data_IF_280414105910
#
_entry.id   IF_280414105910
#
_cell.length_a   1.000
_cell.length_b   1.000
_cell.length_c   1.000
_cell.angle_alpha   90.00
_cell.angle_beta   90.00
_cell.angle_gamma   90.00
#
_symmetry.space_group_name_H-M   'P 1'
#
loop_
_entity.id
_entity.type
_entity.pdbx_description
1 polymer ?
#
# COMPACT_ATOMS: atom_id res chain seq x y z
N UNK A 1 -29.62 -8.88 25.82
CA UNK A 1 -28.43 -10.26 26.18
C UNK A 1 -28.99 -11.31 24.78
N UNK A 2 -28.23 -11.59 24.21
CA UNK A 2 -26.47 -11.35 23.97
C UNK A 2 -26.68 -12.27 22.66
N UNK A 3 -25.56 -11.43 21.54
CA UNK A 3 -25.27 -11.41 20.07
C UNK A 3 -24.39 -11.75 19.84
N UNK A 4 -23.51 -12.28 20.60
CA UNK A 4 -21.95 -12.98 20.62
C UNK A 4 -21.34 -13.73 20.93
N UNK A 5 -22.00 -14.84 20.38
CA UNK A 5 -21.04 -16.18 20.31
C UNK A 5 -21.61 -16.77 19.10
N UNK A 6 -20.54 -16.87 18.17
CA UNK A 6 -21.13 -17.77 16.94
C UNK A 6 -18.93 -17.42 16.28
N UNK A 7 -18.05 -17.85 16.92
CA UNK A 7 -17.25 -19.00 16.37
C UNK A 7 -16.86 -18.75 15.40
N UNK A 8 -15.26 -18.62 14.88
CA UNK A 8 -14.31 -19.10 15.05
C UNK A 8 -14.23 -20.34 15.16
N UNK A 9 -14.40 -21.29 13.84
CA UNK A 9 -13.41 -21.93 13.76
C UNK A 9 -13.69 -22.67 12.53
N UNK A 10 -12.21 -22.76 10.96
CA UNK A 10 -12.34 -23.49 10.17
C UNK A 10 -10.82 -23.43 9.47
N UNK A 11 -10.11 -24.44 9.91
CA UNK A 11 -9.39 -24.77 8.65
C UNK A 11 -7.89 -24.50 8.47
N UNK A 12 -7.01 -24.73 9.33
CA UNK A 12 -5.54 -25.34 9.18
C UNK A 12 -5.35 -26.18 7.58
N UNK A 13 -4.56 -26.18 6.40
CA UNK A 13 -4.12 -26.68 5.89
C UNK A 13 -2.89 -26.91 5.21
N UNK A 14 -1.96 -27.72 5.44
CA UNK A 14 -0.47 -27.74 5.12
C UNK A 14 0.52 -27.57 3.85
N UNK A 15 1.39 -27.05 3.94
CA UNK A 15 2.57 -26.74 2.53
C UNK A 15 2.24 -27.49 1.68
N UNK A 16 2.65 -27.19 0.42
CA UNK A 16 2.82 -27.64 -0.69
C UNK A 16 3.85 -27.13 -1.12
N UNK A 17 5.40 -27.31 -0.95
CA UNK A 17 6.60 -26.79 -2.02
C UNK A 17 6.36 -27.62 -3.91
N UNK A 18 5.97 -26.53 -4.70
CA UNK A 18 6.71 -27.33 -5.68
C UNK A 18 7.24 -25.80 -6.89
N UNK A 19 8.16 -26.30 -6.76
CA UNK A 19 9.30 -25.78 -7.37
C UNK A 19 8.91 -26.18 -9.37
N UNK A 20 8.88 -25.43 -10.09
CA UNK A 20 8.81 -25.89 -11.70
C UNK A 20 9.37 -24.56 -12.51
N UNK A 21 10.59 -24.23 -12.79
CA UNK A 21 10.47 -23.53 -13.77
C UNK A 21 10.12 -23.57 -14.75
N UNK A 22 9.36 -22.29 -16.04
CA UNK A 22 9.55 -22.13 -17.21
C UNK A 22 9.89 -20.82 -17.83
N UNK A 23 10.56 -20.49 -18.53
CA UNK A 23 11.17 -19.24 -18.93
C UNK A 23 10.19 -18.12 -19.45
N UNK A 24 10.62 -16.72 -19.96
CA UNK A 24 10.18 -15.73 -19.84
C UNK A 24 8.79 -15.75 -21.05
N UNK A 25 7.93 -15.53 -21.12
CA UNK A 25 7.11 -14.55 -21.56
C UNK A 25 6.88 -13.44 -21.17
N UNK A 26 6.91 -11.90 -21.53
CA UNK A 26 6.31 -10.99 -20.94
C UNK A 26 4.95 -10.63 -20.60
N UNK A 27 4.38 -10.72 -19.33
CA UNK A 27 3.34 -9.88 -18.42
C UNK A 27 3.83 -9.77 -17.71
N UNK A 28 3.73 -8.22 -18.05
CA UNK A 28 3.88 -6.99 -16.85
C UNK A 28 2.20 -7.58 -15.96
N UNK A 29 2.49 -7.85 -14.88
CA UNK A 29 1.95 -8.91 -13.65
C UNK A 29 2.22 -9.01 -12.65
N UNK A 30 3.04 -8.13 -12.03
CA UNK A 30 3.08 -8.74 -11.00
C UNK A 30 2.25 -8.10 -9.49
N UNK A 31 0.97 -9.02 -9.85
CA UNK A 31 0.41 -8.99 -8.85
C UNK A 31 0.90 -9.46 -7.22
N UNK A 32 0.94 -8.56 -6.62
CA UNK A 32 1.93 -8.91 -5.28
C UNK A 32 0.86 -9.65 -4.85
N UNK A 33 1.01 -10.76 -3.85
CA UNK A 33 0.12 -11.04 -2.87
C UNK A 33 0.33 -10.82 -1.48
N UNK A 34 -0.95 -10.10 -1.75
CA UNK A 34 -1.11 -8.80 -0.60
C UNK A 34 -1.09 -10.13 0.79
N UNK A 35 0.18 -10.01 1.64
CA UNK A 35 0.79 -10.80 2.43
C UNK A 35 0.26 -9.35 3.82
N UNK A 36 -0.42 -9.66 4.19
CA UNK A 36 -1.02 -10.43 5.97
C UNK A 36 -0.64 -8.60 6.32
N UNK A 37 -1.70 -8.90 7.63
CA UNK A 37 -1.68 -7.95 9.04
C UNK A 37 -1.51 -6.67 9.07
N UNK A 38 -2.66 -5.92 9.75
CA UNK A 38 -2.78 -5.14 10.24
C UNK A 38 -1.46 -4.07 11.55
N UNK A 39 -0.54 -4.29 10.49
CA UNK A 39 0.81 -3.34 11.36
C UNK A 39 0.60 -1.94 10.87
N UNK A 40 0.32 -1.06 12.04
CA UNK A 40 0.35 0.02 12.51
C UNK A 40 2.27 0.06 11.69
N UNK A 41 2.04 0.46 10.33
CA UNK A 41 3.57 0.99 9.92
C UNK A 41 4.14 2.17 10.45
N UNK A 42 5.38 2.25 10.75
CA UNK A 42 6.21 3.28 11.23
C UNK A 42 6.60 3.70 10.01
N UNK A 43 6.82 3.54 8.95
CA UNK A 43 7.35 4.14 7.69
C UNK A 43 6.25 3.42 6.29
N UNK A 44 5.13 3.87 5.71
CA UNK A 44 5.12 3.54 4.55
C UNK A 44 5.30 4.77 3.57
N UNK A 45 5.13 4.43 1.93
CA UNK A 45 5.35 4.38 0.64
C UNK A 45 4.05 5.06 0.02
N UNK A 46 4.11 5.97 -0.41
CA UNK A 46 2.80 6.43 -1.86
C UNK A 46 3.90 6.92 -3.27
N UNK A 47 3.51 5.82 -4.26
CA UNK A 47 4.05 6.65 -5.53
C UNK A 47 2.65 6.40 -6.48
N UNK A 48 3.11 7.71 -7.66
CA UNK A 48 2.88 7.13 -8.91
C UNK A 48 3.26 6.11 -9.75
N UNK A 49 2.51 5.31 -10.45
CA UNK A 49 3.53 4.51 -11.01
C UNK A 49 3.85 4.65 -12.84
N UNK A 50 3.05 5.75 -13.17
CA UNK A 50 3.56 6.71 -14.04
C UNK A 50 4.85 7.23 -14.15
N UNK A 51 5.27 7.84 -13.32
CA UNK A 51 6.38 8.15 -12.79
C UNK A 51 7.44 7.85 -12.73
N UNK A 52 8.94 7.56 -13.21
CA UNK A 52 10.13 7.06 -12.88
C UNK A 52 10.72 6.55 -11.37
N UNK A 53 10.79 7.56 -10.61
CA UNK A 53 10.61 7.98 -9.51
C UNK A 53 10.04 6.51 -8.55
N UNK A 54 8.61 6.71 -8.73
CA UNK A 54 7.42 6.22 -8.28
C UNK A 54 7.52 4.52 -8.46
N UNK A 55 7.97 4.45 -9.65
CA UNK A 55 8.76 2.94 -9.86
C UNK A 55 9.93 2.20 -8.73
N UNK A 56 10.71 3.40 -8.91
CA UNK A 56 12.10 2.96 -8.38
C UNK A 56 11.82 2.94 -6.80
N UNK A 57 10.73 3.62 -6.37
CA UNK A 57 10.32 3.85 -4.77
C UNK A 57 9.39 3.02 -4.38
N UNK A 58 8.71 1.86 -5.71
CA UNK A 58 7.88 0.81 -5.31
C UNK A 58 8.51 -0.56 -4.78
N UNK A 59 9.69 -0.73 -6.09
CA UNK A 59 10.54 -1.22 -5.51
C UNK A 59 11.68 -1.73 -4.42
N UNK A 60 12.32 0.06 -3.95
CA UNK A 60 12.43 -0.21 -2.54
C UNK A 60 11.95 -0.54 -1.69
N UNK A 61 10.47 -0.38 -1.45
CA UNK A 61 9.69 -0.42 -0.57
C UNK A 61 9.12 -1.71 -0.75
N UNK A 62 9.29 -2.64 -2.02
CA UNK A 62 8.96 -3.86 -2.21
C UNK A 62 10.35 -4.79 -1.19
N UNK A 63 11.39 -4.42 -1.62
CA UNK A 63 12.87 -4.63 -0.69
C UNK A 63 13.04 -4.34 0.27
N UNK A 64 12.35 -3.47 0.62
CA UNK A 64 12.85 -3.46 2.08
C UNK A 64 11.53 -4.01 3.39
N UNK A 65 10.10 -5.04 2.71
CA UNK A 65 8.89 -4.93 2.87
C UNK A 65 8.37 -4.16 3.44
N UNK A 66 8.46 -2.55 3.11
CA UNK A 66 7.48 -1.70 3.61
C UNK A 66 6.03 -1.73 2.88
N UNK A 67 5.09 -1.10 3.42
CA UNK A 67 3.95 -1.40 2.90
C UNK A 67 3.92 0.08 1.78
N UNK A 68 3.49 0.16 0.79
CA UNK A 68 3.28 0.88 -0.24
C UNK A 68 2.27 1.18 -0.97
N UNK A 69 1.52 2.12 -1.59
CA UNK A 69 0.21 2.24 -1.73
C UNK A 69 0.57 3.15 -3.66
N UNK A 70 0.14 2.60 -4.45
CA UNK A 70 0.16 3.37 -6.01
C UNK A 70 -1.20 3.89 -6.20
N UNK A 71 -0.82 5.32 -6.44
CA UNK A 71 -1.93 6.31 -7.03
C UNK A 71 -2.45 4.66 -8.58
N UNK A 72 -3.84 5.23 -7.91
CA UNK A 72 -4.70 4.21 -9.31
C UNK A 72 -4.54 2.64 -9.31
N UNK A 73 -4.11 1.89 -7.75
CA UNK A 73 -4.54 1.05 -7.11
C UNK A 73 -5.74 0.56 -6.57
N UNK A 74 -6.72 1.23 -6.83
CA UNK A 74 -8.06 1.03 -6.47
C UNK A 74 -8.81 -0.15 -7.08
N UNK A 75 -10.08 -0.74 -6.04
CA UNK A 75 -10.99 -1.77 -6.93
C UNK A 75 -11.48 -1.61 -8.02
N UNK A 76 -11.45 -2.47 -9.15
CA UNK A 76 -12.35 -1.84 -10.24
C UNK A 76 -13.68 -0.86 -9.82
N UNK A 77 -14.03 -1.79 -8.95
CA UNK A 77 -15.53 -0.98 -8.68
C UNK A 77 -15.39 0.23 -7.79
N UNK A 78 -14.38 0.80 -7.69
CA UNK A 78 -13.84 2.11 -7.16
C UNK A 78 -11.94 2.36 -7.24
N UNK A 79 -11.75 3.03 -8.40
CA UNK A 79 -10.69 3.48 -9.06
C UNK A 79 -10.37 4.46 -8.02
N UNK A 80 -9.21 4.05 -6.46
CA UNK A 80 -8.32 5.31 -6.15
C UNK A 80 -7.38 6.21 -7.15
N UNK A 81 -8.51 6.66 -8.58
CA UNK A 81 -7.58 7.76 -8.83
C UNK A 81 -7.09 9.06 -9.17
N UNK A 82 -7.52 9.13 -7.58
CA UNK A 82 -7.06 10.52 -6.77
C UNK A 82 -7.06 10.31 -5.28
N UNK A 83 -5.54 11.25 -5.01
CA UNK A 83 -4.85 11.19 -3.82
C UNK A 83 -5.57 11.10 -2.54
N UNK A 84 -6.87 12.01 -2.41
CA UNK A 84 -7.72 11.91 -1.45
C UNK A 84 -8.14 10.65 -0.98
N UNK A 85 -8.57 10.57 -1.93
CA UNK A 85 -9.94 9.00 -1.92
C UNK A 85 -8.89 7.76 -1.31
N UNK A 86 -7.75 7.71 -1.95
CA UNK A 86 -6.67 7.00 -1.79
C UNK A 86 -6.67 7.13 -0.08
N UNK A 87 -5.95 8.71 0.45
CA UNK A 87 -6.02 8.95 1.54
C UNK A 87 -6.66 8.40 2.39
N UNK A 88 -8.36 8.86 2.50
CA UNK A 88 -9.26 8.72 3.36
C UNK A 88 -9.73 7.17 2.99
N UNK A 89 -9.38 6.51 2.07
CA UNK A 89 -9.91 5.12 1.98
C UNK A 89 -9.06 3.74 2.47
N UNK A 90 -7.61 4.54 2.51
CA UNK A 90 -6.49 3.41 2.48
C UNK A 90 -5.07 3.91 3.90
N UNK A 91 -4.86 4.99 3.06
CA UNK A 91 -3.96 5.76 4.48
C UNK A 91 -3.94 6.30 5.77
N UNK A 92 -4.92 6.70 5.95
CA UNK A 92 -5.47 7.55 7.28
C UNK A 92 -6.02 6.19 8.21
N UNK A 93 -6.48 5.28 7.56
CA UNK A 93 -6.59 4.24 8.71
C UNK A 93 -5.98 3.43 9.08
N UNK A 94 -4.48 3.57 8.79
CA UNK A 94 -3.34 2.94 8.42
C UNK A 94 -2.52 3.36 9.36
N UNK A 95 -2.42 4.88 9.21
CA UNK A 95 -1.00 5.79 9.58
C UNK A 95 -1.53 6.05 11.04
N UNK A 96 -0.53 5.83 12.23
CA UNK A 96 -0.61 6.40 13.47
C UNK A 96 0.02 8.35 13.20
N UNK A 97 -0.77 9.16 14.32
CA UNK A 97 0.04 10.52 14.25
C UNK A 97 1.75 9.74 14.62
N UNK A 98 2.91 10.98 13.88
CA UNK A 98 3.72 10.94 13.99
C UNK A 98 4.50 9.49 13.59
N UNK A 99 3.86 9.45 12.42
CA UNK A 99 4.52 8.30 11.40
C UNK A 99 5.12 9.21 10.08
N UNK A 100 6.25 8.62 9.31
CA UNK A 100 6.40 9.22 8.45
C UNK A 100 6.15 8.42 7.45
N UNK A 101 5.41 8.97 5.82
CA UNK A 101 5.32 8.86 4.89
C UNK A 101 6.03 9.23 3.68
N UNK A 102 6.79 8.32 2.64
CA UNK A 102 7.79 8.47 1.26
C UNK A 102 6.51 8.36 0.41
N UNK A 103 6.62 9.47 -0.16
CA UNK A 103 6.19 10.06 -1.70
C UNK A 103 7.22 10.22 -2.65
N UNK A 104 6.40 9.63 -3.75
CA UNK A 104 6.74 9.91 -5.35
C UNK A 104 5.60 9.98 -6.18
N UNK A 105 5.17 11.21 -6.36
CA UNK A 105 4.34 12.12 -6.11
C UNK A 105 4.27 13.01 -7.35
N UNK A 106 3.75 13.28 -8.44
CA UNK A 106 3.27 14.51 -9.48
C UNK A 106 2.93 15.75 -8.07
N UNK A 107 3.60 16.98 -8.53
CA UNK A 107 3.28 18.19 -7.24
C UNK A 107 2.24 18.55 -6.99
N UNK A 108 1.06 18.04 -8.22
CA UNK A 108 -0.37 18.62 -7.28
C UNK A 108 -0.54 17.61 -6.70
N UNK A 109 -0.59 16.04 -6.90
CA UNK A 109 -0.86 15.16 -5.40
C UNK A 109 0.11 15.13 -3.87
N UNK A 110 1.28 15.63 -4.34
CA UNK A 110 2.11 15.77 -2.89
C UNK A 110 1.38 16.66 -2.38
N UNK A 111 1.25 18.01 -3.09
CA UNK A 111 0.69 19.02 -2.24
C UNK A 111 -0.52 18.63 -1.45
N UNK A 112 -1.30 18.11 -1.98
CA UNK A 112 -2.44 17.47 -1.57
C UNK A 112 -2.13 16.57 -0.41
N UNK A 113 -1.29 15.43 -0.28
CA UNK A 113 -0.95 14.41 0.59
C UNK A 113 -0.09 15.14 1.53
N UNK A 114 0.30 16.61 1.98
CA UNK A 114 0.96 17.22 2.34
C UNK A 114 0.40 17.87 3.22
N UNK A 115 -0.67 18.47 3.12
CA UNK A 115 -1.81 18.92 3.96
C UNK A 115 -2.38 17.90 4.40
N UNK A 116 -3.18 17.02 3.73
CA UNK A 116 -3.53 15.62 4.23
C UNK A 116 -2.98 15.30 5.49
N UNK A 117 -1.44 14.63 5.35
CA UNK A 117 -0.76 14.06 6.28
C UNK A 117 -0.58 15.31 7.42
N UNK A 118 -0.19 16.57 7.03
CA UNK A 118 0.03 17.37 8.18
C UNK A 118 -1.04 17.45 9.29
N UNK A 119 -2.33 17.49 8.64
CA UNK A 119 -3.81 17.37 9.59
C UNK A 119 -3.87 16.21 10.45
N UNK A 120 -2.77 15.16 10.17
CA UNK A 120 -3.00 13.97 11.09
C UNK A 120 -1.94 13.62 11.95
N UNK A 121 -0.76 15.07 11.56
CA UNK A 121 0.70 14.96 12.48
C UNK A 121 1.33 13.70 11.67
N UNK A 122 1.48 13.43 10.44
CA UNK A 122 2.22 12.76 9.49
C UNK A 122 3.29 13.72 8.83
N UNK A 123 4.39 12.99 9.05
CA UNK A 123 5.26 13.60 8.32
C UNK A 123 5.80 13.07 6.66
N UNK A 124 5.57 13.78 5.74
CA UNK A 124 5.64 13.42 4.21
C UNK A 124 7.30 14.09 3.75
N UNK A 125 7.99 12.86 2.81
CA UNK A 125 9.42 12.32 2.94
C UNK A 125 9.10 12.75 1.37
N UNK A 126 9.78 13.65 0.55
CA UNK A 126 10.29 13.40 -1.07
C UNK A 126 10.84 12.06 -1.25
N UNK A 127 10.91 11.17 -2.04
CA UNK A 127 11.19 10.13 -2.75
C UNK A 127 11.87 10.77 -3.89
N UNK A 128 13.22 11.55 -3.87
CA UNK A 128 14.65 12.03 -4.80
C UNK A 128 14.22 11.42 -6.02
#
# INVERSE_FOLDING_TARGET
MDRRAFLWDAGAVVLGVAWQAHAPGIAFGERAPHASAALKARGAAVYDPALAQGRVLARAAASAGCVAWALGDGDADMPDNDIGTLWHARIARRLEPGAALIGALRPSDRFVLTRLASARGVTLHDFA
#
